data_IF_163348661613
#
_entry.id   IF_163348661613
#
_cell.length_a   1.000
_cell.length_b   1.000
_cell.length_c   1.000
_cell.angle_alpha   90.00
_cell.angle_beta   90.00
_cell.angle_gamma   90.00
#
_symmetry.space_group_name_H-M   'P 1'
#
loop_
_entity.id
_entity.type
_entity.pdbx_description
1 polymer ?
#
# COMPACT_ATOMS: atom_id res chain seq x y z
N UNK A 1 26.70 -6.17 26.53
CA UNK A 1 27.43 -7.49 26.36
C UNK A 1 26.71 -8.36 27.48
N UNK A 2 26.20 -8.46 28.91
CA UNK A 2 26.10 -9.00 29.93
C UNK A 2 24.11 -9.07 29.46
N UNK A 3 22.83 -8.41 29.27
CA UNK A 3 22.50 -7.94 29.07
C UNK A 3 21.92 -9.19 27.82
N UNK A 4 22.64 -8.72 26.23
CA UNK A 4 22.44 -9.89 25.85
C UNK A 4 22.39 -11.47 25.79
N UNK A 5 23.87 -11.76 26.90
CA UNK A 5 23.68 -13.00 27.21
C UNK A 5 22.85 -13.77 28.27
N UNK A 6 22.12 -12.89 28.85
CA UNK A 6 21.27 -12.91 29.61
C UNK A 6 19.79 -13.06 29.23
N UNK A 7 19.93 -12.86 28.45
CA UNK A 7 18.30 -12.71 27.03
C UNK A 7 18.62 -14.36 26.87
N UNK A 8 19.48 -14.48 26.27
CA UNK A 8 19.70 -15.30 25.33
C UNK A 8 19.79 -16.57 25.98
N UNK A 9 20.50 -16.87 27.43
CA UNK A 9 20.88 -17.97 28.17
C UNK A 9 18.67 -18.03 28.67
N UNK A 10 18.07 -17.07 28.88
CA UNK A 10 16.58 -17.20 29.39
C UNK A 10 15.73 -17.58 28.61
N UNK A 11 16.28 -17.69 27.25
CA UNK A 11 15.35 -17.96 25.81
C UNK A 11 15.96 -19.56 25.22
N UNK A 12 17.32 -20.12 25.64
CA UNK A 12 17.59 -21.43 26.19
C UNK A 12 16.49 -22.27 26.92
N UNK A 13 16.41 -21.53 28.30
CA UNK A 13 16.45 -22.19 29.44
C UNK A 13 14.50 -22.35 29.80
N UNK A 14 13.92 -21.70 28.89
CA UNK A 14 12.75 -21.56 29.38
C UNK A 14 11.68 -22.01 27.95
N UNK A 15 11.98 -22.70 26.74
CA UNK A 15 11.21 -22.14 25.59
C UNK A 15 9.95 -22.14 25.25
N UNK A 16 8.99 -22.22 26.42
CA UNK A 16 7.38 -22.14 26.35
C UNK A 16 7.48 -21.57 27.66
N UNK A 17 7.67 -20.71 28.15
CA UNK A 17 7.53 -19.36 28.76
C UNK A 17 7.07 -18.23 27.99
N UNK A 18 5.58 -17.86 28.13
CA UNK A 18 4.56 -16.62 26.76
C UNK A 18 5.77 -15.55 27.10
N UNK A 19 6.62 -15.81 25.99
CA UNK A 19 8.02 -14.97 26.31
C UNK A 19 8.17 -14.86 24.51
N UNK A 20 6.85 -14.31 23.92
CA UNK A 20 6.76 -13.22 22.60
C UNK A 20 7.67 -12.60 22.67
N UNK A 21 7.84 -10.98 23.79
CA UNK A 21 8.51 -9.88 23.45
C UNK A 21 9.42 -10.00 24.22
N UNK A 22 10.45 -10.48 24.63
CA UNK A 22 12.11 -10.27 25.51
C UNK A 22 12.57 -9.82 24.11
N UNK A 23 12.81 -10.05 23.51
CA UNK A 23 13.35 -9.05 21.71
C UNK A 23 12.99 -7.73 21.70
N UNK A 24 11.66 -7.73 21.94
CA UNK A 24 11.05 -6.77 21.35
C UNK A 24 10.92 -5.62 22.87
N UNK A 25 11.15 -5.89 24.24
CA UNK A 25 11.63 -5.45 25.22
C UNK A 25 12.66 -4.95 25.32
N UNK A 26 13.62 -5.60 25.06
CA UNK A 26 15.14 -5.55 24.45
C UNK A 26 15.30 -4.11 24.06
N UNK A 27 14.48 -4.11 22.96
CA UNK A 27 14.99 -2.95 21.57
C UNK A 27 14.31 -1.85 22.56
N UNK A 28 12.61 -1.83 23.09
CA UNK A 28 12.64 -0.83 23.91
C UNK A 28 14.00 -0.11 25.16
N UNK A 29 14.01 -1.49 25.64
CA UNK A 29 15.53 -0.75 26.55
C UNK A 29 16.86 -0.16 26.23
N UNK A 30 17.18 -0.59 24.98
CA UNK A 30 18.00 -0.29 24.30
C UNK A 30 17.58 1.61 23.99
N UNK A 31 16.78 1.40 23.32
CA UNK A 31 16.11 2.77 22.91
C UNK A 31 15.86 3.83 24.04
N UNK A 32 15.64 3.55 25.40
CA UNK A 32 15.40 4.25 26.50
C UNK A 32 16.72 4.82 27.13
N UNK A 33 17.87 3.11 26.79
CA UNK A 33 19.28 4.03 27.26
C UNK A 33 19.65 4.83 26.33
N UNK A 34 18.98 5.02 25.37
CA UNK A 34 19.99 5.78 24.30
C UNK A 34 21.34 4.90 23.56
N UNK A 35 20.94 3.43 23.43
CA UNK A 35 22.06 2.85 23.16
C UNK A 35 21.40 2.17 21.66
N UNK A 36 21.82 3.44 20.99
CA UNK A 36 21.14 2.70 19.37
C UNK A 36 22.05 1.81 18.69
N UNK A 37 23.72 2.20 19.20
CA UNK A 37 24.67 0.77 18.07
C UNK A 37 24.22 -0.19 18.39
N UNK A 38 23.22 -0.73 19.77
CA UNK A 38 23.65 -1.76 20.47
C UNK A 38 21.78 -2.52 20.01
N UNK A 39 21.09 -1.38 20.02
CA UNK A 39 19.71 -1.43 19.15
C UNK A 39 19.76 -2.25 17.49
N UNK A 40 20.78 -1.53 17.03
CA UNK A 40 21.04 -1.67 15.32
C UNK A 40 22.05 -2.98 15.41
N UNK A 41 22.85 -2.97 15.78
CA UNK A 41 23.41 -4.64 15.96
C UNK A 41 22.54 -5.62 16.07
N UNK A 42 21.99 -5.06 17.14
CA UNK A 42 20.50 -6.63 17.56
C UNK A 42 19.76 -6.99 16.32
N UNK A 43 19.71 -5.69 15.75
CA UNK A 43 18.08 -5.90 15.02
C UNK A 43 19.01 -6.61 13.34
N UNK A 44 20.16 -6.65 12.96
CA UNK A 44 21.02 -7.20 12.39
C UNK A 44 21.30 -8.52 12.12
N UNK A 45 21.32 -9.08 13.54
CA UNK A 45 21.17 -10.35 14.01
C UNK A 45 20.09 -10.83 13.81
N UNK A 46 19.09 -10.46 14.30
CA UNK A 46 17.77 -10.54 14.36
C UNK A 46 17.42 -10.91 13.03
N UNK A 47 17.69 -10.15 11.71
CA UNK A 47 17.68 -10.52 10.58
C UNK A 47 18.03 -11.84 10.03
N UNK A 48 18.89 -12.53 10.25
CA UNK A 48 19.90 -13.33 9.77
C UNK A 48 19.05 -14.58 10.10
N UNK A 49 18.48 -14.71 11.71
CA UNK A 49 17.74 -15.87 12.11
C UNK A 49 16.68 -16.09 11.38
N UNK A 50 15.71 -15.19 11.00
CA UNK A 50 14.20 -15.72 10.29
C UNK A 50 13.28 -15.76 11.22
N UNK A 51 13.13 -15.25 12.56
CA UNK A 51 12.74 -15.02 13.17
C UNK A 51 11.81 -14.28 13.32
N UNK A 52 10.02 -14.33 13.35
CA UNK A 52 8.90 -13.55 13.36
C UNK A 52 9.00 -12.39 13.18
N UNK A 53 8.20 -11.47 12.41
CA UNK A 53 8.45 -9.85 12.44
C UNK A 53 7.05 -9.29 13.30
N UNK A 54 7.37 -8.42 13.38
CA UNK A 54 6.82 -7.19 14.42
C UNK A 54 6.65 -6.00 14.99
N UNK A 55 5.53 -5.48 14.57
CA UNK A 55 5.59 -3.54 14.45
C UNK A 55 7.13 -2.95 14.98
N UNK A 56 7.29 -3.57 16.56
CA UNK A 56 8.52 -3.57 17.02
C UNK A 56 9.58 -4.02 16.08
N UNK A 57 9.95 -4.95 15.57
CA UNK A 57 10.97 -5.24 15.00
C UNK A 57 11.29 -4.07 13.94
N UNK A 58 10.27 -3.73 12.89
CA UNK A 58 10.19 -3.43 11.76
C UNK A 58 10.11 -1.50 12.00
N UNK A 59 9.32 -1.54 12.49
CA UNK A 59 9.50 0.23 12.64
C UNK A 59 10.70 0.74 13.70
N UNK A 60 11.18 -0.11 14.92
CA UNK A 60 12.10 0.39 15.58
C UNK A 60 13.96 0.31 14.09
N UNK A 61 13.65 -0.46 13.50
CA UNK A 61 14.37 -0.19 12.45
C UNK A 61 14.49 0.81 11.58
N UNK A 62 13.21 0.77 11.26
CA UNK A 62 13.04 2.22 10.51
C UNK A 62 13.41 3.90 11.00
N UNK A 63 13.11 3.85 12.55
CA UNK A 63 13.36 4.64 12.99
C UNK A 63 15.02 4.94 13.66
N UNK A 64 15.69 3.71 13.64
CA UNK A 64 17.16 3.75 13.82
C UNK A 64 17.66 4.49 12.04
N UNK A 65 17.22 4.18 11.46
CA UNK A 65 17.28 4.98 9.77
C UNK A 65 17.15 6.50 10.36
N UNK A 66 16.07 6.18 10.18
CA UNK A 66 15.51 8.08 9.96
C UNK A 66 16.08 8.73 10.47
N UNK A 67 16.54 8.27 12.14
CA UNK A 67 17.60 8.96 12.76
C UNK A 67 19.03 9.50 12.46
N UNK A 68 19.35 8.54 11.24
CA UNK A 68 20.56 9.15 10.59
C UNK A 68 20.70 10.33 9.42
N UNK A 69 19.53 10.81 9.03
CA UNK A 69 19.07 11.72 8.02
C UNK A 69 17.86 12.43 8.73
N UNK A 70 16.70 12.29 9.30
CA UNK A 70 15.83 13.16 10.02
C UNK A 70 15.80 14.39 10.09
N UNK A 71 17.12 14.95 10.50
CA UNK A 71 17.07 16.25 11.16
C UNK A 71 17.27 16.99 9.39
N UNK A 72 17.81 16.48 8.41
CA UNK A 72 18.38 17.32 7.44
C UNK A 72 17.53 16.87 5.81
N UNK A 73 16.58 16.43 6.05
CA UNK A 73 15.89 15.85 5.18
C UNK A 73 14.21 16.64 4.95
N UNK A 74 14.81 16.78 3.55
CA UNK A 74 13.38 17.92 3.06
C UNK A 74 12.97 17.14 1.99
N UNK A 75 11.35 16.83 1.95
CA UNK A 75 10.79 16.39 0.59
C UNK A 75 10.87 17.27 -0.09
N UNK A 76 10.69 18.58 -0.49
CA UNK A 76 11.26 19.62 -1.47
C UNK A 76 12.30 19.05 -2.46
N UNK A 77 13.31 19.17 -1.61
CA UNK A 77 14.86 18.94 -2.17
C UNK A 77 15.11 17.50 -2.92
N UNK A 78 14.33 16.11 -1.71
CA UNK A 78 14.24 15.04 -2.69
C UNK A 78 13.72 15.14 -3.75
N UNK A 79 12.22 15.91 -3.96
CA UNK A 79 11.39 15.62 -4.91
C UNK A 79 12.51 15.67 -6.42
N UNK A 80 13.29 16.96 -6.34
CA UNK A 80 13.95 17.57 -6.93
C UNK A 80 15.05 17.01 -7.13
N UNK A 81 15.81 16.64 -6.54
CA UNK A 81 17.23 16.18 -6.68
C UNK A 81 17.16 14.44 -6.55
N UNK A 82 16.35 13.42 -6.10
CA UNK A 82 16.02 12.51 -5.88
C UNK A 82 16.78 12.02 -4.35
N UNK A 83 16.23 11.49 -3.78
CA UNK A 83 16.99 10.83 -2.30
C UNK A 83 18.37 10.11 -2.68
N UNK A 84 19.56 10.17 -2.17
CA UNK A 84 20.77 9.99 -1.70
C UNK A 84 20.81 8.42 -0.83
N UNK A 85 21.47 7.63 -1.37
CA UNK A 85 21.71 6.54 -0.58
C UNK A 85 21.35 6.12 0.87
N UNK A 86 21.31 7.29 2.06
CA UNK A 86 20.75 7.11 3.48
C UNK A 86 19.47 7.76 3.29
N UNK A 87 19.04 8.68 2.48
CA UNK A 87 17.54 8.70 2.61
C UNK A 87 16.80 7.74 1.70
N UNK A 88 17.24 6.90 0.77
CA UNK A 88 16.81 5.74 0.09
C UNK A 88 16.42 4.70 1.24
N UNK A 89 17.83 4.24 1.94
CA UNK A 89 17.33 3.28 2.92
C UNK A 89 16.65 3.33 4.35
N UNK A 90 16.45 4.73 4.77
CA UNK A 90 15.53 4.89 5.65
C UNK A 90 14.24 5.33 5.08
N UNK A 91 13.83 5.56 3.69
CA UNK A 91 12.65 5.70 2.86
C UNK A 91 12.03 4.12 2.96
N UNK A 92 12.54 3.44 2.32
CA UNK A 92 12.90 1.77 2.26
C UNK A 92 12.37 1.48 3.49
N UNK A 93 13.34 1.37 4.57
CA UNK A 93 13.02 1.03 5.90
C UNK A 93 11.43 1.17 6.35
N UNK A 94 10.77 2.88 6.10
CA UNK A 94 9.14 2.70 6.62
C UNK A 94 8.76 2.26 5.81
N UNK A 95 9.24 2.06 4.35
CA UNK A 95 8.29 1.10 3.62
C UNK A 95 7.65 -0.03 4.34
N UNK A 96 8.80 -0.60 4.27
CA UNK A 96 8.64 -2.14 4.53
C UNK A 96 8.24 -1.77 6.42
N UNK A 97 8.23 -1.25 6.98
CA UNK A 97 7.60 -1.07 8.15
C UNK A 97 6.01 -0.97 8.75
N UNK A 98 5.58 0.14 7.49
CA UNK A 98 4.09 0.18 6.88
C UNK A 98 3.65 -0.90 6.19
N UNK A 99 4.39 -1.58 5.19
CA UNK A 99 3.67 -3.03 4.38
C UNK A 99 3.58 -4.22 5.95
N UNK A 100 4.28 -3.74 6.94
CA UNK A 100 3.99 -4.75 7.83
C UNK A 100 3.30 -4.54 8.46
N UNK A 101 2.56 -3.05 9.13
CA UNK A 101 1.47 -2.81 9.46
C UNK A 101 0.99 -1.68 9.65
N UNK A 102 0.13 -0.93 8.81
CA UNK A 102 -0.34 0.15 8.27
C UNK A 102 -1.03 0.89 8.92
N UNK A 103 -1.43 0.59 10.19
CA UNK A 103 -2.33 1.09 11.42
C UNK A 103 -1.20 1.91 12.08
N UNK A 104 0.07 2.04 12.40
CA UNK A 104 1.22 2.15 12.94
C UNK A 104 1.35 3.51 13.00
N UNK A 105 1.38 4.22 12.12
CA UNK A 105 1.55 5.67 11.49
C UNK A 105 0.36 6.57 11.74
N UNK A 106 -0.81 5.81 11.96
CA UNK A 106 -1.97 6.45 12.10
C UNK A 106 -1.93 7.10 13.70
N UNK A 107 -0.69 6.18 14.66
CA UNK A 107 -0.75 6.32 15.86
C UNK A 107 0.85 7.38 16.08
N UNK A 108 1.53 6.93 15.83
CA UNK A 108 2.62 7.72 15.75
C UNK A 108 2.56 8.93 15.33
N UNK A 109 1.52 9.11 14.15
CA UNK A 109 1.24 11.16 13.57
C UNK A 109 0.04 11.54 14.52
N UNK A 110 -0.48 10.89 16.00
CA UNK A 110 -1.31 11.22 16.50
C UNK A 110 -2.84 11.09 16.08
N UNK A 111 -3.07 10.71 14.53
CA UNK A 111 -4.37 10.90 13.94
C UNK A 111 -5.10 10.00 14.14
N UNK A 112 -4.75 9.44 15.44
CA UNK A 112 -5.97 8.35 16.21
C UNK A 112 -5.42 8.46 18.18
N UNK A 113 -6.42 8.58 18.61
CA UNK A 113 -6.11 8.56 20.25
C UNK A 113 -5.23 7.32 20.48
N UNK A 114 -4.69 7.65 21.26
CA UNK A 114 -3.68 6.75 21.81
C UNK A 114 -4.25 6.14 23.37
N UNK A 115 -4.59 4.82 23.52
CA UNK A 115 -5.20 4.24 24.13
C UNK A 115 -3.91 3.34 24.96
N UNK A 116 -4.32 2.52 26.07
CA UNK A 116 -3.77 1.97 27.10
C UNK A 116 -3.75 0.65 26.32
N UNK A 117 -2.53 -0.23 25.53
CA UNK A 117 -2.47 -1.38 25.07
C UNK A 117 -2.94 -2.35 26.13
N UNK A 118 -3.77 -3.23 25.29
CA UNK A 118 -4.33 -4.69 25.82
C UNK A 118 -3.35 -5.65 25.63
N UNK A 119 -3.34 -6.60 26.85
CA UNK A 119 -3.19 -8.23 27.31
C UNK A 119 -2.80 -8.83 25.82
N UNK A 120 -4.21 -8.97 24.97
CA UNK A 120 -3.46 -9.34 24.39
C UNK A 120 -3.33 -8.50 23.15
N UNK A 121 -2.67 -9.04 22.17
CA UNK A 121 -2.41 -8.48 20.84
C UNK A 121 -2.62 -9.15 19.59
N UNK A 122 -3.16 -8.66 18.81
CA UNK A 122 -3.37 -9.59 17.25
C UNK A 122 -2.13 -8.48 16.55
N UNK A 123 -1.55 -9.50 15.70
CA UNK A 123 0.07 -9.31 14.72
C UNK A 123 -0.55 -8.51 13.15
N UNK A 124 -0.07 -7.41 13.41
CA UNK A 124 -0.72 -6.20 12.18
C UNK A 124 -1.97 -5.99 12.90
N UNK A 125 -2.19 -5.99 13.36
CA UNK A 125 -3.68 -5.12 13.88
C UNK A 125 -3.43 -3.54 14.25
N UNK A 126 -4.68 -3.05 14.81
CA UNK A 126 -4.61 -1.85 15.63
C UNK A 126 -4.29 -1.84 17.06
N UNK A 127 -4.78 -3.11 17.59
CA UNK A 127 -4.15 -3.29 19.02
C UNK A 127 -2.69 -3.53 19.04
N UNK A 128 -1.78 -4.38 17.92
CA UNK A 128 0.03 -3.94 17.76
C UNK A 128 -0.18 -2.77 17.28
N UNK A 129 -0.76 -1.92 16.72
CA UNK A 129 -0.08 -0.53 16.42
C UNK A 129 -0.32 0.26 17.58
N UNK A 130 -0.79 0.13 18.22
CA UNK A 130 -1.48 1.13 19.88
C UNK A 130 -0.38 0.12 20.63
N UNK A 131 0.12 -0.81 20.99
CA UNK A 131 1.04 -1.36 21.67
C UNK A 131 2.00 -0.84 21.20
N UNK A 132 2.38 -0.62 20.58
CA UNK A 132 4.08 -0.38 19.53
C UNK A 132 4.22 1.13 19.64
N UNK A 133 3.23 1.92 19.41
CA UNK A 133 2.85 3.37 19.66
C UNK A 133 3.19 3.61 20.86
N UNK A 134 2.48 2.99 22.13
CA UNK A 134 2.43 3.55 23.20
C UNK A 134 3.82 3.51 24.02
N UNK A 135 4.51 2.51 23.87
CA UNK A 135 6.00 2.55 23.80
C UNK A 135 6.88 3.62 23.49
N UNK A 136 6.83 3.69 21.89
CA UNK A 136 7.70 3.90 21.19
C UNK A 136 7.11 5.56 20.46
N UNK A 137 6.18 6.20 21.03
CA UNK A 137 6.32 7.11 20.12
C UNK A 137 7.27 8.44 20.72
N UNK A 138 7.54 8.29 22.06
CA UNK A 138 8.65 9.00 22.57
C UNK A 138 9.66 8.70 22.24
N UNK A 139 10.11 7.93 21.58
CA UNK A 139 11.32 7.58 20.50
C UNK A 139 11.63 8.63 19.59
N UNK A 140 10.32 8.33 18.40
CA UNK A 140 9.73 8.74 17.27
C UNK A 140 9.90 10.64 17.34
N UNK A 141 9.49 10.99 18.86
CA UNK A 141 10.12 12.28 19.02
C UNK A 141 11.10 12.46 19.69
N UNK A 142 11.61 12.28 20.06
CA UNK A 142 13.32 12.40 20.24
C UNK A 142 14.34 12.67 19.09
N UNK A 143 14.00 11.76 18.37
CA UNK A 143 14.39 11.83 16.97
C UNK A 143 14.18 13.33 16.25
N UNK A 144 14.61 14.23 15.77
CA UNK A 144 14.04 15.37 15.34
C UNK A 144 14.01 15.55 13.68
N UNK A 145 12.80 15.70 13.06
CA UNK A 145 12.81 15.35 11.53
C UNK A 145 11.84 13.48 11.68
N UNK A 146 12.36 13.19 12.50
CA UNK A 146 11.87 11.41 11.71
C UNK A 146 10.18 11.38 11.66
N UNK A 147 9.52 11.94 12.53
CA UNK A 147 7.59 12.15 12.81
C UNK A 147 7.35 12.86 11.04
N UNK A 148 7.82 14.14 10.81
CA UNK A 148 7.87 14.49 9.64
C UNK A 148 8.20 13.57 8.13
N UNK A 149 9.51 13.03 9.06
CA UNK A 149 9.82 11.92 7.36
C UNK A 149 8.76 10.86 7.59
N UNK A 150 8.88 10.29 8.31
CA UNK A 150 7.79 9.18 8.62
C UNK A 150 5.32 9.83 7.76
N UNK A 151 5.71 11.26 8.51
CA UNK A 151 4.55 11.58 7.69
C UNK A 151 4.63 11.97 6.08
N UNK A 152 5.72 12.37 5.73
CA UNK A 152 5.97 12.37 4.19
C UNK A 152 6.12 11.16 3.34
N UNK A 153 6.12 9.99 4.08
CA UNK A 153 6.69 9.14 3.18
C UNK A 153 5.64 7.51 3.83
N UNK A 154 5.04 7.58 4.46
CA UNK A 154 3.91 6.30 4.97
C UNK A 154 2.95 6.08 3.86
N UNK A 155 2.19 7.07 3.38
CA UNK A 155 1.28 7.14 2.70
C UNK A 155 1.64 6.71 0.98
N UNK A 156 2.73 7.01 0.93
CA UNK A 156 3.73 6.81 -0.36
C UNK A 156 3.58 5.17 -0.71
N UNK A 157 3.95 4.64 0.51
CA UNK A 157 3.96 3.06 0.95
C UNK A 157 2.37 2.27 -0.10
N UNK A 158 1.39 2.76 0.29
CA UNK A 158 0.54 2.13 -0.28
C UNK A 158 0.44 2.44 -2.33
N UNK A 159 1.40 3.34 -2.83
CA UNK A 159 1.32 3.65 -4.45
C UNK A 159 2.80 1.99 -4.63
N UNK A 160 3.36 1.88 -3.80
CA UNK A 160 4.08 0.81 -4.18
C UNK A 160 3.63 -0.43 -3.85
N UNK A 161 3.32 -0.75 -3.18
CA UNK A 161 2.63 -1.80 -3.00
C UNK A 161 1.74 -2.50 -3.82
N UNK A 162 2.30 -3.46 -4.69
CA UNK A 162 1.46 -4.45 -6.05
C UNK A 162 -0.28 -4.41 -5.53
N UNK A 163 -1.07 -5.08 -6.91
CA UNK A 163 -2.36 -5.20 -6.19
C UNK A 163 -2.47 -6.78 -6.72
N UNK A 164 -3.46 -6.78 -5.83
CA UNK A 164 -3.93 -6.44 -4.70
C UNK A 164 -2.94 -6.08 -3.55
N UNK A 165 -3.50 -4.79 -2.68
CA UNK A 165 -2.55 -4.97 -1.75
C UNK A 165 -2.23 -5.86 -0.52
N UNK A 166 -2.78 -6.74 -0.40
CA UNK A 166 -2.34 -7.97 -0.40
C UNK A 166 -1.03 -9.03 -1.23
N UNK A 167 -0.04 -8.03 -1.59
CA UNK A 167 1.10 -8.81 -2.43
C UNK A 167 2.00 -7.66 -2.08
N UNK A 168 3.06 -8.17 -1.22
CA UNK A 168 4.39 -7.36 -0.83
C UNK A 168 5.08 -8.24 -0.62
N UNK A 169 7.02 -7.79 0.18
CA UNK A 169 8.11 -8.38 0.31
C UNK A 169 7.56 -9.27 1.82
N UNK A 170 7.48 -8.26 2.33
CA UNK A 170 6.93 -8.61 3.72
C UNK A 170 5.01 -9.08 4.16
N UNK A 171 4.38 -9.20 2.96
CA UNK A 171 3.04 -9.37 3.03
C UNK A 171 2.24 -10.57 2.99
N UNK A 172 1.78 -11.07 3.84
CA UNK A 172 1.56 -11.81 4.80
C UNK A 172 -0.48 -11.23 4.07
N UNK A 173 -1.43 -12.15 3.41
CA UNK A 173 -2.95 -11.45 3.11
C UNK A 173 -2.92 -10.92 4.88
N UNK A 174 -3.86 -10.05 4.76
CA UNK A 174 -4.14 -9.20 6.21
C UNK A 174 -5.49 -10.80 6.33
N UNK A 175 -5.50 -10.90 7.75
CA UNK A 175 -6.37 -12.37 8.10
C UNK A 175 -7.97 -11.63 7.60
N UNK A 176 -9.24 -12.11 6.97
CA UNK A 176 -10.35 -11.60 7.04
C UNK A 176 -11.01 -11.49 8.21
N UNK A 177 -10.62 -12.16 9.39
CA UNK A 177 -11.08 -11.93 10.58
C UNK A 177 -10.37 -10.71 11.46
N UNK A 178 -9.35 -10.23 10.67
CA UNK A 178 -8.48 -9.30 11.99
C UNK A 178 -9.21 -8.03 12.81
N UNK A 179 -10.82 -7.25 11.67
CA UNK A 179 -10.64 -6.25 11.84
C UNK A 179 -12.08 -6.45 12.84
N UNK A 180 -11.88 -8.44 12.82
CA UNK A 180 -13.01 -8.79 14.07
C UNK A 180 -12.53 -8.82 15.20
N UNK A 181 -11.05 -9.89 15.10
CA UNK A 181 -10.69 -9.41 16.31
C UNK A 181 -9.87 -8.81 16.84
N UNK A 182 -9.80 -7.77 16.18
CA UNK A 182 -9.49 -6.30 16.95
C UNK A 182 -10.19 -5.76 17.50
N UNK A 183 -11.57 -6.15 17.31
CA UNK A 183 -13.29 -5.50 17.88
C UNK A 183 -12.90 -5.96 19.18
N UNK A 184 -13.18 -7.18 19.08
CA UNK A 184 -12.49 -8.09 20.60
C UNK A 184 -11.87 -7.44 21.42
N UNK A 185 -10.48 -7.62 21.04
CA UNK A 185 -9.82 -7.20 21.76
C UNK A 185 -10.15 -5.60 22.67
N UNK A 186 -10.31 -4.40 21.43
CA UNK A 186 -10.13 -2.98 21.82
C UNK A 186 -11.56 -2.55 22.29
N UNK A 187 -11.36 -1.66 23.33
CA UNK A 187 -12.60 -1.02 23.62
C UNK A 187 -14.09 -0.28 22.78
N UNK A 188 -14.61 -0.34 22.88
CA UNK A 188 -16.12 -0.31 21.93
C UNK A 188 -16.00 0.67 21.46
N UNK A 189 -15.79 1.88 22.45
CA UNK A 189 -15.17 3.38 21.70
C UNK A 189 -14.10 3.55 21.07
N UNK A 190 -13.41 2.88 20.78
CA UNK A 190 -12.17 3.04 19.85
C UNK A 190 -12.95 2.42 18.59
N UNK A 191 -12.49 3.26 17.46
CA UNK A 191 -12.28 3.17 15.79
C UNK A 191 -11.57 2.69 15.18
N UNK A 192 -11.40 1.22 15.00
CA UNK A 192 -11.14 0.53 13.78
C UNK A 192 -10.41 1.04 12.72
N UNK A 193 -9.22 0.99 12.52
CA UNK A 193 -8.84 1.33 11.50
C UNK A 193 -9.22 0.23 10.05
N UNK A 194 -9.13 0.41 9.02
CA UNK A 194 -9.67 0.41 8.03
C UNK A 194 -8.17 -0.43 7.50
N UNK A 195 -7.84 -2.02 6.76
CA UNK A 195 -7.18 -1.55 6.16
C UNK A 195 -7.10 -1.37 4.85
N UNK A 196 -6.04 -0.36 4.37
CA UNK A 196 -6.22 0.73 2.80
C UNK A 196 -6.66 -0.41 1.96
N UNK A 197 -7.74 -0.47 0.88
CA UNK A 197 -8.05 -1.08 -0.30
C UNK A 197 -7.47 0.16 -1.07
N UNK A 198 -6.70 -0.32 -2.38
CA UNK A 198 -6.84 0.00 -3.58
C UNK A 198 -8.08 -0.42 -4.70
N UNK A 199 -9.09 0.91 -5.07
CA UNK A 199 -9.57 0.15 -5.65
C UNK A 199 -9.47 0.55 -7.32
N UNK A 200 -10.15 -1.03 -7.69
CA UNK A 200 -9.71 -1.44 -9.18
C UNK A 200 -9.41 -0.13 -10.33
N UNK A 201 -8.43 0.51 -10.88
CA UNK A 201 -8.35 1.59 -11.86
C UNK A 201 -9.25 0.84 -12.82
N UNK A 202 -10.28 2.34 -13.16
CA UNK A 202 -11.73 2.01 -14.36
C UNK A 202 -11.33 1.49 -15.55
N UNK A 203 -10.14 1.27 -15.64
CA UNK A 203 -9.45 1.43 -17.12
C UNK A 203 -9.59 0.07 -17.33
N UNK A 204 -8.68 -1.01 -16.23
CA UNK A 204 -8.57 -2.23 -16.24
C UNK A 204 -10.19 -3.09 -16.27
N UNK A 205 -11.42 -2.41 -15.36
CA UNK A 205 -12.64 -2.67 -15.15
C UNK A 205 -13.43 -2.81 -16.60
N UNK A 206 -12.90 -1.75 -17.33
CA UNK A 206 -13.04 -1.28 -18.54
C UNK A 206 -12.98 -2.28 -20.02
N UNK A 207 -11.28 -2.37 -19.76
CA UNK A 207 -10.42 -3.09 -20.66
C UNK A 207 -11.71 -5.05 -20.17
N UNK A 208 -11.31 -5.22 -19.10
CA UNK A 208 -11.81 -6.64 -19.14
C UNK A 208 -13.46 -6.64 -19.67
N UNK A 209 -14.08 -5.99 -19.43
CA UNK A 209 -15.62 -5.49 -19.98
C UNK A 209 -15.34 -5.33 -21.37
N UNK A 210 -14.47 -4.95 -21.89
CA UNK A 210 -14.40 -4.99 -24.09
C UNK A 210 -14.16 -6.38 -24.21
N UNK A 211 -13.52 -6.94 -23.37
CA UNK A 211 -12.24 -8.20 -23.77
C UNK A 211 -13.57 -9.17 -23.67
N UNK A 212 -14.63 -9.12 -22.44
CA UNK A 212 -15.44 -10.31 -22.24
C UNK A 212 -16.58 -9.97 -23.70
N UNK A 213 -17.07 -8.78 -23.45
CA UNK A 213 -17.73 -8.62 -24.56
C UNK A 213 -17.46 -8.82 -26.40
N UNK A 214 -16.62 -8.66 -26.44
CA UNK A 214 -15.62 -9.23 -27.69
C UNK A 214 -15.73 -10.77 -27.58
N UNK A 215 -15.25 -11.76 -26.50
CA UNK A 215 -15.28 -13.04 -27.21
C UNK A 215 -16.62 -13.52 -26.34
N UNK A 216 -17.63 -12.97 -26.14
CA UNK A 216 -19.09 -13.10 -26.56
C UNK A 216 -19.71 -13.04 -27.72
N UNK A 217 -18.84 -11.87 -28.64
CA UNK A 217 -19.66 -11.49 -29.61
C UNK A 217 -18.66 -12.64 -30.42
N UNK A 218 -17.53 -12.93 -30.24
CA UNK A 218 -16.88 -14.27 -31.14
C UNK A 218 -17.45 -15.47 -31.08
N UNK A 219 -18.29 -15.82 -30.11
CA UNK A 219 -18.51 -17.19 -29.45
C UNK A 219 -20.20 -16.68 -30.33
N UNK A 220 -20.74 -16.49 -30.60
CA UNK A 220 -22.09 -15.77 -30.83
C UNK A 220 -22.08 -15.75 -32.11
N UNK A 221 -20.82 -15.16 -33.07
CA UNK A 221 -20.34 -15.36 -34.64
C UNK A 221 -20.28 -16.56 -35.16
N UNK A 222 -19.35 -17.67 -34.32
CA UNK A 222 -19.54 -18.88 -34.26
C UNK A 222 -20.67 -19.55 -34.28
N UNK A 223 -21.40 -19.83 -33.01
CA UNK A 223 -22.93 -20.12 -33.02
C UNK A 223 -24.05 -19.88 -33.93
N UNK A 224 -23.62 -18.60 -34.31
CA UNK A 224 -24.63 -18.24 -35.38
C UNK A 224 -24.75 -17.29 -36.29
N UNK A 225 -23.96 -17.99 -37.20
CA UNK A 225 -22.81 -16.74 -38.36
C UNK A 225 -24.48 -16.26 -39.12
N UNK A 226 -25.15 -16.93 -39.22
CA UNK A 226 -26.38 -15.96 -40.01
C UNK A 226 -27.16 -14.82 -39.83
N UNK A 227 -27.54 -15.04 -38.38
CA UNK A 227 -27.99 -13.80 -37.51
C UNK A 227 -27.06 -12.92 -36.90
N UNK A 228 -25.77 -13.30 -36.92
CA UNK A 228 -24.46 -12.48 -36.54
C UNK A 228 -24.35 -11.69 -37.91
N UNK A 229 -24.52 -12.03 -39.34
CA UNK A 229 -24.12 -11.28 -40.28
C UNK A 229 -25.32 -10.27 -40.70
N UNK A 230 -26.58 -10.64 -40.60
CA UNK A 230 -27.54 -9.62 -40.77
C UNK A 230 -27.34 -8.50 -39.47
N UNK A 231 -27.21 -9.00 -38.41
CA UNK A 231 -26.63 -7.71 -37.47
C UNK A 231 -25.49 -6.96 -37.84
N UNK A 232 -24.71 -7.40 -38.11
CA UNK A 232 -23.53 -6.47 -38.39
C UNK A 232 -23.68 -6.08 -39.32
N UNK A 233 -24.69 -6.35 -40.94
CA UNK A 233 -24.68 -5.15 -41.81
C UNK A 233 -25.71 -4.12 -41.35
N UNK A 234 -26.60 -4.28 -40.30
CA UNK A 234 -27.55 -3.14 -39.78
C UNK A 234 -26.67 -2.36 -39.33
N UNK A 235 -26.06 -2.67 -38.37
CA UNK A 235 -25.05 -1.99 -37.34
C UNK A 235 -24.27 -0.98 -38.28
N UNK A 236 -23.77 -1.74 -39.09
CA UNK A 236 -22.96 -0.74 -40.05
C UNK A 236 -23.71 0.06 -40.66
N UNK A 237 -24.94 -0.09 -41.21
CA UNK A 237 -25.43 0.69 -42.10
C UNK A 237 -25.96 1.86 -41.57
N UNK A 238 -26.64 1.52 -39.92
CA UNK A 238 -27.03 2.39 -38.79
C UNK A 238 -25.63 3.42 -38.42
N UNK A 239 -24.36 3.29 -38.26
CA UNK A 239 -23.18 3.71 -38.18
C UNK A 239 -22.98 4.89 -39.34
N UNK A 240 -22.61 4.24 -40.39
CA UNK A 240 -22.18 4.85 -41.67
C UNK A 240 -23.45 5.55 -42.55
N UNK A 241 -24.69 5.87 -41.71
CA UNK A 241 -25.94 6.83 -42.25
C UNK A 241 -25.99 7.85 -42.13
N UNK A 242 -25.16 8.51 -40.66
CA UNK A 242 -24.76 9.91 -40.66
C UNK A 242 -24.36 10.79 -41.71
N UNK A 243 -23.24 9.79 -42.08
CA UNK A 243 -21.96 10.21 -43.18
C UNK A 243 -22.62 9.73 -44.22
N UNK A 244 -23.90 8.93 -44.86
CA UNK A 244 -24.04 8.75 -46.02
C UNK A 244 -24.78 10.21 -46.41
N UNK A 245 -25.65 10.30 -44.99
CA UNK A 245 -26.32 11.47 -44.99
C UNK A 245 -26.01 12.97 -45.74
N UNK A 246 -24.41 13.00 -44.82
CA UNK A 246 -23.83 13.73 -44.97
C UNK A 246 -23.10 14.16 -46.70
N UNK A 247 -22.64 13.29 -47.06
CA UNK A 247 -22.14 12.54 -48.60
C UNK A 247 -22.94 12.93 -49.69
N UNK A 248 -24.61 12.92 -49.23
CA UNK A 248 -25.61 13.01 -50.88
C UNK A 248 -26.27 14.63 -50.13
N UNK A 249 -25.71 14.79 -49.25
CA UNK A 249 -25.89 16.66 -48.99
C UNK A 249 -24.72 17.47 -49.59
N UNK A 250 -23.72 17.25 -49.44
CA UNK A 250 -22.66 17.63 -50.10
C UNK A 250 -22.98 16.85 -51.85
N UNK A 251 -22.67 16.37 -52.57
CA UNK A 251 -23.07 16.11 -53.40
C UNK A 251 -24.29 16.63 -54.06
N UNK A 252 -25.32 16.97 -53.36
CA UNK A 252 -26.49 17.80 -53.83
C UNK A 252 -26.01 19.32 -53.80
N UNK A 253 -25.26 19.26 -52.79
CA UNK A 253 -24.96 21.70 -53.17
C UNK A 253 -23.70 21.63 -54.29
N UNK A 254 -23.11 20.18 -54.49
CA UNK A 254 -22.14 20.76 -55.56
C UNK A 254 -22.63 20.58 -56.65
N UNK A 255 -23.73 19.54 -57.07
CA UNK A 255 -24.72 19.52 -58.36
C UNK A 255 -25.42 20.90 -58.46
N UNK A 256 -25.54 22.09 -57.47
CA UNK A 256 -26.39 22.83 -57.25
C UNK A 256 -25.13 24.26 -58.07
N UNK A 257 -23.99 23.83 -57.54
CA UNK A 257 -22.50 25.16 -57.57
C UNK A 257 -22.23 24.26 -59.04
N UNK A 258 -22.75 23.79 -59.47
CA UNK A 258 -22.04 23.05 -60.75
C UNK A 258 -22.88 23.70 -61.82
N UNK A 259 -22.50 25.05 -62.41
CA UNK A 259 -22.87 25.73 -63.73
C UNK A 259 -24.06 24.49 -65.02
N UNK A 260 -24.86 24.60 -65.29
CA UNK A 260 -25.24 23.72 -66.47
C UNK A 260 -24.77 24.51 -67.63
N UNK A 261 -23.65 22.79 -68.23
CA UNK A 261 -23.29 22.52 -69.59
C UNK A 261 -23.91 21.32 -69.48
N UNK A 262 -24.31 21.13 -70.76
CA UNK A 262 -25.27 21.59 -71.58
C UNK A 262 -26.46 20.95 -71.90
N UNK A 263 -27.40 22.30 -71.91
CA UNK A 263 -29.13 22.23 -72.23
C UNK A 263 -28.65 23.06 -73.87
N UNK A 264 -28.26 22.18 -74.97
CA UNK A 264 -29.22 22.38 -76.46
C UNK A 264 -28.23 21.02 -77.28
N UNK A 265 -28.74 20.62 -78.10
CA UNK A 265 -29.70 19.95 -78.79
C UNK A 265 -30.38 18.60 -78.81
#
# INVERSE_FOLDING_TARGET
MLLFELAFQLIKDYPNFNMFNIHENLLECYLAAQQYADAQSFLTKYDDVHYPKSATICYTAALLKARQIADKFSPDIASRRGLNPAELSAVEAIHRAVEFNPHVPKYLLEMKPLILPTEHILKRGDSEAIAYAFFHLAHWKAVEGAINLLHCTWEGTFRLIPYPLEKGNLFYPYPHSATTTDRELLPSFHTISVYPKKDVPFFILFTAALCSLTAVLACMTHVYPDQMGSFSKKTLHWIFSPVNYLLDRLEGLLLHLSPASNRKV
#
